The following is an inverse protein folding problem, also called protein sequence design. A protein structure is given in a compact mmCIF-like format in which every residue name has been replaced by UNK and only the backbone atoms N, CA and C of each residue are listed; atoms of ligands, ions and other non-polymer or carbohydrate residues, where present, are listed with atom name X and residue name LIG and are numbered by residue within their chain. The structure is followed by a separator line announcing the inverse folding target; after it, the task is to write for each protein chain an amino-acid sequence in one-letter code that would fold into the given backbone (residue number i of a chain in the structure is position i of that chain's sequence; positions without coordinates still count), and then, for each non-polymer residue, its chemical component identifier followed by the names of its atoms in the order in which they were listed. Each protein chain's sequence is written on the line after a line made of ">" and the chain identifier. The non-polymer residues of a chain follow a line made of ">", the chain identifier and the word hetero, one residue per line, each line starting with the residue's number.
data_IF_824350316373
#
_entry.id   IF_824350316373
#
_cell.length_a   1.000
_cell.length_b   1.000
_cell.length_c   1.000
_cell.angle_alpha   90.00
_cell.angle_beta   90.00
_cell.angle_gamma   90.00
#
_symmetry.space_group_name_H-M   'P 1'
#
loop_
_entity.id
_entity.type
_entity.pdbx_description
1 polymer ?
#
# COMPACT_ATOMS: atom_id res chain seq x y z
N UNK A 1 57.60 -19.83 -12.04
CA UNK A 1 56.55 -20.48 -11.39
C UNK A 1 56.65 -21.56 -11.77
N UNK A 2 57.14 -22.84 -11.19
CA UNK A 2 56.85 -24.34 -11.70
C UNK A 2 55.42 -24.32 -12.06
N UNK A 3 55.20 -25.00 -13.33
CA UNK A 3 53.53 -25.99 -13.14
C UNK A 3 53.70 -26.69 -12.88
N UNK A 4 53.12 -27.03 -10.91
CA UNK A 4 53.40 -28.04 -10.21
C UNK A 4 51.87 -29.07 -10.63
N UNK A 5 51.77 -29.75 -11.74
CA UNK A 5 50.80 -30.51 -12.33
C UNK A 5 50.48 -31.62 -11.36
N UNK A 6 49.45 -32.21 -10.91
CA UNK A 6 49.38 -32.63 -9.65
C UNK A 6 49.40 -33.80 -10.37
N UNK A 7 50.65 -34.82 -9.69
CA UNK A 7 51.21 -36.61 -10.46
C UNK A 7 49.99 -37.72 -9.28
N UNK A 8 49.53 -37.36 -8.32
CA UNK A 8 48.58 -38.32 -7.95
C UNK A 8 47.48 -37.46 -7.16
N UNK A 9 46.29 -38.53 -7.15
CA UNK A 9 44.84 -38.40 -7.29
C UNK A 9 44.54 -37.30 -5.97
N UNK A 10 45.57 -37.44 -4.61
CA UNK A 10 45.58 -36.21 -3.41
C UNK A 10 46.54 -35.49 -3.67
N UNK A 11 47.21 -34.97 -5.06
CA UNK A 11 47.67 -33.42 -5.10
C UNK A 11 46.57 -32.77 -5.30
N UNK A 12 45.48 -33.23 -5.91
CA UNK A 12 44.02 -32.50 -6.37
C UNK A 12 43.48 -31.77 -5.54
N UNK A 13 43.31 -30.28 -6.17
CA UNK A 13 42.70 -29.48 -4.63
C UNK A 13 40.94 -30.14 -4.34
N UNK A 14 41.49 -30.27 -3.06
CA UNK A 14 39.83 -30.95 -2.30
C UNK A 14 39.73 -32.21 -1.92
N UNK A 15 40.58 -33.35 -3.22
CA UNK A 15 40.29 -34.72 -3.43
C UNK A 15 41.50 -35.01 -2.02
N UNK A 16 40.94 -35.83 -0.92
CA UNK A 16 41.48 -36.17 0.63
C UNK A 16 41.82 -37.94 0.04
N UNK A 17 42.65 -38.49 0.62
CA UNK A 17 42.60 -40.12 0.67
C UNK A 17 41.56 -40.52 0.77
N UNK A 18 39.92 -40.75 1.15
CA UNK A 18 39.06 -41.14 0.96
C UNK A 18 38.45 -40.53 -0.26
N UNK A 19 38.61 -39.53 -0.87
CA UNK A 19 37.71 -39.28 -2.22
C UNK A 19 38.89 -39.56 -3.52
N UNK A 20 40.06 -39.87 -3.27
CA UNK A 20 40.90 -40.57 -4.03
C UNK A 20 40.64 -42.35 -4.27
N UNK A 21 39.99 -42.94 -2.79
CA UNK A 21 39.76 -44.11 -2.72
C UNK A 21 38.29 -44.07 -3.69
N UNK A 22 37.19 -43.03 -3.77
CA UNK A 22 36.03 -42.92 -4.65
C UNK A 22 36.81 -42.94 -5.41
N UNK A 23 37.61 -42.39 -6.50
CA UNK A 23 38.13 -42.21 -7.57
C UNK A 23 38.80 -43.23 -7.88
N UNK A 24 39.54 -44.03 -7.47
CA UNK A 24 39.91 -45.37 -7.63
C UNK A 24 38.88 -46.34 -7.66
N UNK A 25 38.18 -46.46 -6.96
CA UNK A 25 36.98 -47.22 -6.90
C UNK A 25 35.75 -47.18 -8.14
N UNK A 26 35.47 -45.95 -8.44
CA UNK A 26 34.98 -46.04 -10.15
C UNK A 26 35.54 -45.79 -10.87
N UNK A 27 37.18 -46.42 -11.36
CA UNK A 27 37.94 -46.31 -12.25
C UNK A 27 39.03 -45.50 -12.67
N UNK A 28 38.72 -44.70 -11.87
CA UNK A 28 39.66 -43.55 -12.47
C UNK A 28 41.10 -43.43 -11.75
N UNK A 29 41.54 -44.30 -11.67
CA UNK A 29 43.25 -44.56 -11.19
C UNK A 29 44.12 -43.74 -11.21
N UNK A 30 44.35 -42.44 -12.66
CA UNK A 30 45.25 -41.90 -12.53
C UNK A 30 44.96 -40.31 -12.86
N UNK A 31 45.49 -39.39 -12.56
CA UNK A 31 45.25 -37.94 -12.62
C UNK A 31 44.86 -37.65 -14.31
N UNK A 32 45.21 -38.47 -15.31
CA UNK A 32 45.16 -38.33 -16.91
C UNK A 32 43.66 -39.05 -17.30
N UNK A 33 42.91 -39.97 -15.86
CA UNK A 33 42.16 -40.23 -16.16
C UNK A 33 40.81 -39.24 -15.84
N UNK A 34 40.89 -38.83 -14.67
CA UNK A 34 39.98 -37.31 -14.61
C UNK A 34 40.25 -36.71 -15.02
N UNK A 35 41.46 -36.10 -15.83
CA UNK A 35 41.53 -35.01 -17.09
C UNK A 35 40.43 -35.25 -17.83
N UNK A 36 40.37 -36.79 -19.01
CA UNK A 36 39.79 -37.39 -19.97
C UNK A 36 38.07 -37.44 -19.15
N UNK A 37 37.33 -38.08 -18.47
CA UNK A 37 36.07 -37.97 -17.95
C UNK A 37 35.79 -36.76 -17.83
N UNK A 38 34.34 -36.81 -18.04
CA UNK A 38 33.69 -35.49 -17.87
C UNK A 38 33.03 -34.72 -16.38
N UNK A 39 32.92 -33.35 -16.59
CA UNK A 39 32.46 -33.05 -15.36
C UNK A 39 31.19 -33.81 -14.42
N UNK A 40 30.20 -34.32 -15.30
CA UNK A 40 29.38 -35.07 -15.14
C UNK A 40 29.44 -36.54 -14.02
N UNK A 41 30.21 -37.06 -15.23
CA UNK A 41 30.93 -38.47 -14.66
C UNK A 41 31.67 -38.47 -13.33
N UNK A 42 32.41 -37.64 -13.18
CA UNK A 42 33.18 -37.23 -12.02
C UNK A 42 32.08 -36.65 -10.43
N UNK A 43 31.14 -36.43 -11.27
CA UNK A 43 29.85 -35.74 -9.89
C UNK A 43 28.61 -36.84 -9.59
N UNK A 44 28.48 -37.95 -10.16
CA UNK A 44 28.40 -39.39 -10.05
C UNK A 44 28.65 -39.63 -8.93
N UNK A 45 29.70 -39.70 -8.31
CA UNK A 45 31.08 -40.50 -7.71
C UNK A 45 30.23 -40.35 -6.46
N UNK A 46 30.08 -41.42 -5.42
CA UNK A 46 29.27 -40.84 -4.51
C UNK A 46 31.03 -39.88 -3.27
N UNK A 47 30.15 -38.43 -2.70
CA UNK A 47 31.72 -37.77 -2.29
C UNK A 47 31.63 -36.79 -3.07
N UNK A 48 31.70 -36.72 -4.18
CA UNK A 48 32.05 -35.55 -5.29
C UNK A 48 30.59 -35.22 -6.32
N UNK A 49 30.70 -33.60 -5.45
CA UNK A 49 29.57 -33.24 -6.04
C UNK A 49 29.40 -32.66 -7.12
N UNK A 50 28.57 -31.65 -7.84
CA UNK A 50 28.92 -31.12 -8.95
C UNK A 50 30.50 -29.78 -9.00
N UNK A 51 29.93 -29.29 -7.93
CA UNK A 51 30.90 -28.05 -7.36
C UNK A 51 32.66 -28.73 -7.18
N UNK A 52 32.84 -29.75 -6.50
CA UNK A 52 33.59 -30.59 -5.93
C UNK A 52 34.33 -30.91 -7.69
N UNK A 53 33.80 -31.35 -8.55
CA UNK A 53 33.90 -31.88 -10.17
C UNK A 53 34.34 -30.65 -10.97
N UNK A 54 33.59 -29.70 -10.88
CA UNK A 54 34.25 -28.39 -11.54
C UNK A 54 35.48 -28.13 -11.21
N UNK A 55 35.82 -27.78 -9.80
CA UNK A 55 36.76 -27.52 -9.32
C UNK A 55 38.47 -28.90 -9.69
N UNK A 56 38.13 -29.90 -9.32
CA UNK A 56 38.92 -31.24 -9.95
C UNK A 56 39.33 -30.84 -11.08
N UNK A 57 38.06 -30.52 -12.01
CA UNK A 57 38.00 -30.18 -13.51
C UNK A 57 39.30 -28.71 -13.86
N UNK A 58 38.58 -27.70 -13.26
CA UNK A 58 39.69 -26.60 -13.18
C UNK A 58 41.43 -26.74 -13.01
N UNK A 59 41.53 -27.83 -11.45
CA UNK A 59 42.89 -28.09 -10.82
C UNK A 59 43.26 -29.02 -12.13
N UNK A 60 43.06 -29.97 -12.65
CA UNK A 60 43.69 -30.99 -13.54
C UNK A 60 43.60 -30.65 -15.31
N UNK A 61 43.45 -29.24 -15.10
CA UNK A 61 43.51 -28.29 -16.47
C UNK A 61 42.39 -29.26 -17.50
N UNK A 62 41.33 -29.78 -17.31
CA UNK A 62 40.18 -30.25 -18.61
C UNK A 62 38.96 -29.61 -18.51
N UNK A 63 39.19 -28.21 -18.41
CA UNK A 63 37.86 -27.72 -18.24
C UNK A 63 37.17 -27.76 -19.87
N UNK A 64 36.50 -28.83 -19.99
CA UNK A 64 35.41 -28.40 -21.47
C UNK A 64 34.39 -28.26 -20.95
N UNK A 65 33.75 -26.82 -21.38
CA UNK A 65 32.74 -26.81 -21.38
C UNK A 65 31.63 -27.06 -22.43
N UNK A 66 31.49 -27.89 -21.64
CA UNK A 66 30.09 -28.51 -22.65
C UNK A 66 28.87 -27.64 -22.20
N UNK A 67 28.36 -26.84 -23.02
CA UNK A 67 27.09 -26.27 -22.74
C UNK A 67 26.35 -27.60 -23.18
N UNK A 68 24.91 -27.56 -21.95
CA UNK A 68 24.01 -28.38 -22.36
C UNK A 68 24.01 -29.68 -21.39
N UNK A 69 23.72 -29.77 -19.97
CA UNK A 69 23.00 -30.36 -19.27
C UNK A 69 21.77 -30.71 -18.88
N UNK A 70 20.70 -30.30 -19.84
CA UNK A 70 18.74 -30.57 -19.85
C UNK A 70 18.97 -31.67 -18.68
N UNK A 71 18.66 -31.16 -17.41
CA UNK A 71 18.10 -32.34 -16.33
C UNK A 71 16.72 -32.11 -16.63
N UNK A 72 16.02 -33.18 -17.37
CA UNK A 72 14.49 -33.85 -17.44
C UNK A 72 14.36 -34.04 -16.12
N UNK A 73 13.37 -32.61 -15.23
CA UNK A 73 12.38 -32.94 -14.54
C UNK A 73 10.99 -33.34 -14.92
N UNK A 74 10.80 -34.13 -14.47
CA UNK A 74 9.30 -34.50 -14.97
C UNK A 74 8.57 -34.10 -14.30
N UNK A 75 7.90 -33.35 -15.14
CA UNK A 75 6.72 -32.24 -15.00
C UNK A 75 5.62 -32.96 -14.69
N UNK A 76 4.89 -32.97 -13.56
CA UNK A 76 3.60 -33.01 -13.12
C UNK A 76 3.23 -32.08 -11.92
N UNK A 77 3.40 -31.03 -13.00
CA UNK A 77 2.50 -29.38 -11.84
C UNK A 77 2.41 -28.37 -12.66
N UNK A 78 1.20 -27.42 -13.06
CA UNK A 78 0.83 -26.19 -13.40
C UNK A 78 2.10 -26.20 -14.63
N UNK A 79 0.40 -26.03 -15.58
CA UNK A 79 0.63 -24.85 -16.65
C UNK A 79 1.43 -23.54 -16.25
N UNK A 80 2.03 -22.93 -16.16
CA UNK A 80 2.64 -21.54 -15.91
C UNK A 80 1.55 -20.72 -17.53
N UNK A 81 0.80 -19.68 -16.91
CA UNK A 81 0.04 -19.26 -18.06
C UNK A 81 1.49 -17.84 -18.61
N UNK A 82 1.65 -17.76 -19.68
CA UNK A 82 2.05 -16.68 -20.30
C UNK A 82 1.63 -15.43 -19.82
N UNK A 83 2.10 -14.74 -18.62
CA UNK A 83 1.57 -13.79 -17.98
C UNK A 83 2.95 -12.65 -18.79
N UNK A 84 2.25 -12.13 -19.77
CA UNK A 84 2.60 -11.42 -20.61
C UNK A 84 1.74 -10.21 -19.75
N UNK A 85 2.57 -9.47 -18.67
CA UNK A 85 2.13 -8.20 -17.67
C UNK A 85 1.78 -6.98 -18.78
N UNK A 86 0.60 -7.32 -19.26
CA UNK A 86 0.13 -6.17 -19.58
C UNK A 86 0.24 -5.27 -18.27
N UNK A 87 0.75 -4.38 -18.32
CA UNK A 87 0.77 -3.43 -17.31
C UNK A 87 -0.19 -2.46 -17.59
N UNK A 88 -1.35 -2.58 -17.40
CA UNK A 88 -3.14 -1.94 -17.54
C UNK A 88 -2.88 -0.97 -16.61
N UNK A 89 -2.96 0.68 -17.11
CA UNK A 89 -3.04 1.82 -16.55
C UNK A 89 -4.03 1.64 -15.66
N UNK A 90 -4.12 1.73 -14.07
CA UNK A 90 -5.23 1.86 -13.30
C UNK A 90 -4.83 2.87 -12.58
N UNK A 91 -6.30 3.39 -12.14
CA UNK A 91 -6.94 4.64 -11.26
C UNK A 91 -7.52 4.46 -10.26
N UNK A 92 -7.58 5.63 -9.04
CA UNK A 92 -8.37 5.24 -8.14
C UNK A 92 -9.61 5.98 -8.15
N UNK A 93 -10.54 5.29 -8.10
CA UNK A 93 -12.32 5.66 -8.20
C UNK A 93 -12.76 5.48 -7.13
N UNK A 94 -13.62 6.24 -6.69
CA UNK A 94 -14.16 6.51 -5.32
C UNK A 94 -15.55 5.71 -5.41
N UNK A 95 -16.39 4.64 -4.61
CA UNK A 95 -17.37 3.90 -4.57
C UNK A 95 -18.55 4.99 -4.73
N UNK A 96 -19.66 4.53 -5.36
CA UNK A 96 -20.98 4.87 -5.29
C UNK A 96 -21.20 6.37 -6.09
N UNK A 97 -22.11 7.02 -5.63
CA UNK A 97 -22.57 8.67 -5.90
C UNK A 97 -21.72 9.46 -5.62
N UNK A 98 -20.39 9.81 -5.83
CA UNK A 98 -19.87 10.46 -5.26
C UNK A 98 -20.25 12.34 -5.97
N UNK A 99 -20.41 12.42 -6.78
CA UNK A 99 -20.62 13.56 -7.07
C UNK A 99 -22.45 13.76 -7.27
N UNK A 100 -22.82 13.19 -6.59
CA UNK A 100 -24.44 13.24 -6.41
C UNK A 100 -24.40 14.84 -5.90
N UNK A 101 -25.57 15.71 -6.40
CA UNK A 101 -25.92 16.56 -5.83
C UNK A 101 -27.11 16.62 -5.16
N UNK A 102 -27.97 17.03 -3.77
CA UNK A 102 -29.13 17.32 -3.23
C UNK A 102 -30.07 18.50 -3.98
N UNK A 103 -31.27 18.13 -3.86
CA UNK A 103 -32.28 18.84 -4.52
C UNK A 103 -32.57 19.71 -3.35
N UNK A 104 -32.15 21.09 -3.33
CA UNK A 104 -32.88 22.03 -2.45
C UNK A 104 -33.66 23.05 -3.45
N UNK A 105 -34.58 24.11 -2.39
CA UNK A 105 -34.93 25.03 -2.47
C UNK A 105 -34.18 26.39 -2.89
N UNK A 106 -34.71 27.18 -3.44
CA UNK A 106 -34.49 28.67 -3.77
C UNK A 106 -33.52 29.39 -2.58
N UNK A 107 -34.59 29.50 -1.94
CA UNK A 107 -34.40 30.02 -0.22
C UNK A 107 -32.95 29.04 0.21
N UNK A 108 -32.77 28.42 0.51
CA UNK A 108 -31.81 27.18 1.28
C UNK A 108 -30.68 27.74 0.22
N UNK A 109 -30.28 27.16 -0.88
CA UNK A 109 -29.53 27.46 -1.87
C UNK A 109 -29.06 28.97 -1.95
N UNK A 110 -29.62 30.41 -1.77
CA UNK A 110 -29.40 31.13 -1.74
C UNK A 110 -28.55 31.19 -0.01
N UNK A 111 -29.31 30.99 0.65
CA UNK A 111 -28.35 31.04 2.16
C UNK A 111 -27.37 30.56 2.46
N UNK A 112 -27.02 29.37 1.68
CA UNK A 112 -26.11 28.53 1.38
C UNK A 112 -24.99 29.08 0.95
N UNK A 113 -25.25 29.78 -0.13
CA UNK A 113 -24.40 30.66 -1.06
C UNK A 113 -23.95 31.97 0.08
N UNK A 114 -25.19 32.44 1.17
CA UNK A 114 -24.53 33.92 1.69
C UNK A 114 -23.91 33.17 2.72
N UNK A 115 -23.78 31.94 3.41
CA UNK A 115 -22.98 30.99 4.34
C UNK A 115 -21.59 30.82 3.79
N UNK A 116 -21.27 30.68 2.35
CA UNK A 116 -20.17 30.46 1.99
C UNK A 116 -19.43 31.47 1.88
N UNK A 117 -20.35 32.74 1.09
CA UNK A 117 -19.45 34.34 1.22
C UNK A 117 -19.24 34.94 2.65
N UNK A 118 -20.03 34.73 3.53
CA UNK A 118 -19.72 35.17 4.96
C UNK A 118 -19.22 34.54 5.74
N UNK A 119 -17.86 34.54 5.41
CA UNK A 119 -16.64 33.73 6.21
C UNK A 119 -16.96 34.32 8.12
N UNK A 120 -17.00 32.77 8.97
CA UNK A 120 -16.89 33.27 10.07
C UNK A 120 -15.29 33.74 10.90
N UNK A 121 -15.05 34.32 11.71
CA UNK A 121 -13.84 34.39 12.11
C UNK A 121 -13.81 32.97 12.71
N UNK A 122 -12.28 32.99 12.98
CA UNK A 122 -11.31 31.46 13.23
C UNK A 122 -12.39 31.40 15.02
N UNK A 123 -12.89 32.14 16.08
CA UNK A 123 -12.44 32.09 17.04
C UNK A 123 -11.65 31.09 17.68
N UNK A 124 -10.39 31.43 17.64
CA UNK A 124 -9.22 31.00 18.42
C UNK A 124 -9.20 31.68 19.51
N UNK A 125 -9.06 31.24 20.64
CA UNK A 125 -8.37 31.49 22.15
C UNK A 125 -7.62 32.91 22.06
N UNK A 126 -8.02 34.10 23.23
CA UNK A 126 -6.86 35.11 22.98
C UNK A 126 -5.40 34.69 23.49
N UNK A 127 -4.69 35.39 22.85
CA UNK A 127 -3.24 35.31 22.72
C UNK A 127 -2.64 33.25 22.50
N UNK A 128 -3.21 32.56 21.98
CA UNK A 128 -3.22 31.59 21.86
C UNK A 128 -1.64 31.23 21.14
N UNK A 129 -1.28 31.65 20.29
CA UNK A 129 -0.06 31.81 19.06
C UNK A 129 0.99 32.49 20.00
N UNK A 130 0.91 32.55 21.08
CA UNK A 130 2.16 33.54 21.96
C UNK A 130 2.60 32.41 22.96
N UNK A 131 1.79 31.56 23.12
CA UNK A 131 2.14 30.46 24.29
C UNK A 131 1.70 28.89 23.93
N UNK A 132 2.77 28.42 23.42
CA UNK A 132 2.22 26.65 22.88
C UNK A 132 1.36 25.79 24.43
N UNK A 133 1.41 26.27 25.41
CA UNK A 133 0.28 25.51 26.31
C UNK A 133 -0.94 26.23 26.42
N UNK A 134 -1.28 27.22 25.39
CA UNK A 134 -2.61 27.76 25.34
C UNK A 134 -2.98 27.09 23.59
N UNK A 135 -4.14 26.58 24.10
CA UNK A 135 -4.75 26.19 22.89
C UNK A 135 -5.45 26.90 22.41
N UNK A 136 -5.88 26.83 20.97
CA UNK A 136 -6.97 26.80 20.09
C UNK A 136 -8.36 27.20 20.52
N UNK A 137 -7.97 26.17 21.41
CA UNK A 137 -10.06 26.25 21.79
C UNK A 137 -10.35 27.64 22.20
N UNK A 138 -11.35 27.99 21.91
CA UNK A 138 -12.16 29.00 22.40
C UNK A 138 -12.32 28.97 24.09
N UNK A 139 -11.89 30.47 24.35
CA UNK A 139 -12.49 30.55 26.10
C UNK A 139 -12.72 31.70 25.97
N UNK A 140 -14.28 32.56 26.92
CA UNK A 140 -14.21 33.80 27.01
C UNK A 140 -13.11 34.40 27.61
N UNK A 141 -12.33 35.64 27.35
CA UNK A 141 -11.84 36.45 28.06
C UNK A 141 -11.78 36.69 29.05
N UNK A 142 -11.62 36.52 30.09
CA UNK A 142 -12.40 36.88 31.62
C UNK A 142 -11.23 38.50 32.13
N UNK A 143 -9.92 38.07 32.00
CA UNK A 143 -9.44 39.76 32.49
C UNK A 143 -9.68 40.81 32.41
N UNK A 144 -10.17 41.96 33.30
CA UNK A 144 -10.41 43.19 33.27
C UNK A 144 -10.20 43.91 32.50
N UNK A 145 -8.70 43.89 32.16
CA UNK A 145 -7.33 44.55 31.00
C UNK A 145 -7.63 44.02 29.84
N UNK A 146 -7.71 42.85 29.42
CA UNK A 146 -7.89 42.42 28.05
C UNK A 146 -8.70 42.82 27.22
N UNK A 147 -7.43 43.05 26.45
CA UNK A 147 -8.14 43.90 25.23
C UNK A 147 -8.91 43.31 24.17
N UNK A 148 -9.11 42.07 23.93
CA UNK A 148 -10.07 40.98 23.11
C UNK A 148 -11.66 41.39 23.96
N UNK A 149 -11.47 41.77 25.79
CA UNK A 149 -12.46 41.11 26.22
C UNK A 149 -13.18 42.78 25.72
N UNK A 150 -12.36 43.85 25.97
CA UNK A 150 -12.44 45.85 25.79
C UNK A 150 -13.20 45.80 24.31
N UNK A 151 -13.20 44.69 22.96
CA UNK A 151 -13.41 44.86 21.74
C UNK A 151 -12.64 45.74 21.26
N UNK A 152 -11.36 45.81 21.47
CA UNK A 152 -9.86 46.75 21.32
C UNK A 152 -9.96 46.07 19.65
N UNK A 153 -10.41 47.06 18.47
CA UNK A 153 -10.02 46.24 17.28
C UNK A 153 -8.77 45.64 16.92
N UNK A 154 -8.74 44.41 15.90
CA UNK A 154 -7.27 43.96 15.57
C UNK A 154 -6.78 42.76 16.60
N UNK A 155 -7.59 42.38 18.20
CA UNK A 155 -7.59 41.50 18.60
C UNK A 155 -8.59 40.43 18.83
N UNK A 156 -8.72 40.38 17.30
CA UNK A 156 -10.12 39.17 16.75
C UNK A 156 -11.07 39.60 17.77
N UNK A 157 -12.37 38.68 16.82
CA UNK A 157 -13.96 39.10 17.07
C UNK A 157 -13.84 38.37 18.64
N UNK A 158 -15.22 38.29 19.20
CA UNK A 158 -15.87 37.37 20.84
C UNK A 158 -16.56 36.74 20.13
N UNK A 159 -17.39 35.62 20.54
CA UNK A 159 -18.61 35.14 20.52
C UNK A 159 -19.33 35.60 20.72
N UNK A 160 -20.36 36.03 19.82
CA UNK A 160 -21.71 36.26 20.25
C UNK A 160 -22.69 35.75 18.81
N UNK A 161 -23.65 35.84 19.71
CA UNK A 161 -25.23 34.77 18.92
C UNK A 161 -25.01 36.00 17.54
N UNK A 162 -24.84 36.63 16.98
CA UNK A 162 -24.74 37.43 15.71
C UNK A 162 -23.66 37.30 14.55
N UNK A 163 -22.61 36.18 14.79
CA UNK A 163 -22.44 35.50 14.60
C UNK A 163 -22.85 33.75 13.46
N UNK A 164 -24.21 33.97 14.04
CA UNK A 164 -24.30 32.15 13.83
C UNK A 164 -24.99 32.74 12.44
N UNK A 165 -24.93 31.33 11.21
CA UNK A 165 -24.94 31.31 10.35
C UNK A 165 -26.74 30.93 9.90
N UNK A 166 -27.41 31.63 8.83
CA UNK A 166 -28.87 31.21 8.64
C UNK A 166 -29.70 29.98 8.95
N UNK A 167 -30.59 29.80 9.67
CA UNK A 167 -31.53 28.70 10.07
C UNK A 167 -31.20 27.40 9.20
N UNK A 168 -32.17 27.59 8.08
CA UNK A 168 -32.41 26.96 7.17
C UNK A 168 -30.92 25.93 6.22
N UNK A 169 -30.08 27.25 6.26
CA UNK A 169 -28.36 26.80 5.71
C UNK A 169 -27.60 26.19 7.08
N UNK A 170 -28.10 26.17 8.46
CA UNK A 170 -27.16 25.63 9.67
C UNK A 170 -27.03 24.37 9.32
N UNK A 171 -25.40 23.88 9.55
CA UNK A 171 -25.21 22.41 9.80
C UNK A 171 -25.27 21.66 8.25
N UNK A 172 -25.87 22.05 7.13
CA UNK A 172 -25.56 21.54 6.04
C UNK A 172 -24.42 21.62 5.16
N UNK A 173 -23.97 19.89 4.91
CA UNK A 173 -22.51 20.32 4.31
C UNK A 173 -22.37 21.12 3.40
N UNK A 174 -20.91 21.79 2.53
CA UNK A 174 -20.92 22.35 1.41
C UNK A 174 -21.41 22.24 0.59
N UNK A 175 -22.00 21.01 0.06
CA UNK A 175 -22.34 20.76 -1.09
C UNK A 175 -24.09 20.67 -0.79
N UNK A 176 -24.35 21.05 0.43
CA UNK A 176 -25.81 21.39 0.80
C UNK A 176 -26.65 19.85 1.23
N UNK A 177 -26.18 18.77 1.35
CA UNK A 177 -26.87 17.57 2.04
C UNK A 177 -26.81 18.05 3.73
N UNK A 178 -28.06 17.42 4.06
CA UNK A 178 -28.25 16.89 5.42
C UNK A 178 -27.00 15.76 5.72
N UNK A 179 -26.16 15.95 6.76
CA UNK A 179 -25.40 15.06 7.28
C UNK A 179 -25.97 13.87 8.33
N UNK A 180 -26.14 12.57 7.91
CA UNK A 180 -26.59 11.99 8.37
C UNK A 180 -25.36 10.86 9.04
N UNK A 181 -25.21 10.61 10.12
CA UNK A 181 -24.07 9.41 10.54
C UNK A 181 -24.30 8.56 11.31
N UNK A 182 -23.24 7.33 10.57
CA UNK A 182 -24.01 6.05 10.36
C UNK A 182 -23.31 4.94 10.33
N UNK A 183 -23.68 3.54 11.45
CA UNK A 183 -22.85 2.88 12.06
C UNK A 183 -22.85 1.35 10.95
N UNK A 184 -23.89 1.10 10.53
CA UNK A 184 -24.38 -0.60 9.86
C UNK A 184 -25.66 0.04 8.90
N UNK A 185 -25.87 -1.03 8.30
CA UNK A 185 -26.60 -1.03 6.92
C UNK A 185 -28.16 -0.60 7.59
N UNK A 186 -28.77 -0.84 8.66
CA UNK A 186 -30.01 -0.42 8.98
C UNK A 186 -30.02 1.05 9.45
N UNK A 187 -29.27 2.08 9.69
CA UNK A 187 -29.27 2.88 9.64
C UNK A 187 -29.49 3.78 8.43
N UNK A 188 -29.62 2.97 7.39
CA UNK A 188 -29.66 3.92 6.24
C UNK A 188 -31.33 3.56 5.64
N UNK A 189 -32.13 2.93 6.15
CA UNK A 189 -33.62 2.80 5.91
C UNK A 189 -34.28 3.81 5.92
N UNK A 190 -33.81 4.69 7.30
CA UNK A 190 -34.63 6.10 6.96
C UNK A 190 -34.34 7.75 6.19
N UNK A 191 -33.12 6.76 5.72
CA UNK A 191 -32.22 8.28 5.10
C UNK A 191 -32.83 8.21 3.10
N UNK A 192 -33.10 9.98 3.47
CA UNK A 192 -33.67 9.80 1.55
C UNK A 192 -32.43 10.81 1.24
N UNK A 193 -32.33 9.77 -0.31
CA UNK A 193 -30.91 10.50 -1.10
C UNK A 193 -30.84 11.32 -1.51
N UNK A 194 -31.81 12.56 -1.84
CA UNK A 194 -32.23 13.64 -2.45
C UNK A 194 -31.79 14.62 -1.64
N UNK A 195 -32.39 14.85 -0.16
CA UNK A 195 -31.64 15.88 0.45
C UNK A 195 -30.78 15.36 1.83
N UNK A 196 -30.37 14.24 2.08
CA UNK A 196 -29.40 13.96 2.97
C UNK A 196 -28.53 12.74 2.15
N UNK A 197 -27.02 12.61 3.13
CA UNK A 197 -26.05 12.03 2.82
C UNK A 197 -25.06 11.68 3.72
N UNK A 198 -24.60 10.46 3.70
CA UNK A 198 -24.27 9.64 4.68
C UNK A 198 -22.76 10.03 4.92
N UNK A 199 -22.36 10.05 6.00
CA UNK A 199 -21.03 9.96 6.75
C UNK A 199 -20.89 8.74 7.46
N UNK A 200 -20.25 7.52 7.36
CA UNK A 200 -19.97 6.55 7.83
C UNK A 200 -18.53 6.64 9.23
N UNK A 201 -19.55 6.31 10.48
CA UNK A 201 -18.57 6.46 11.69
C UNK A 201 -17.10 5.57 11.00
N UNK A 202 -15.78 6.65 11.52
CA UNK A 202 -14.68 6.03 11.58
C UNK A 202 -14.32 4.81 12.28
N UNK A 203 -15.05 4.26 13.37
CA UNK A 203 -14.99 3.10 13.96
C UNK A 203 -15.22 1.51 12.74
N UNK A 204 -16.31 2.03 11.89
CA UNK A 204 -16.82 0.94 10.69
C UNK A 204 -15.54 0.31 10.26
N UNK A 205 -15.58 -0.73 10.31
CA UNK A 205 -14.15 -1.43 9.33
C UNK A 205 -14.78 -2.21 8.23
N UNK A 206 -13.53 -2.17 7.51
CA UNK A 206 -13.54 -1.98 6.06
C UNK A 206 -14.56 -3.73 5.22
N UNK A 207 -15.19 -4.49 5.90
CA UNK A 207 -16.21 -5.36 5.36
C UNK A 207 -17.53 -4.40 5.74
N UNK A 208 -17.72 -3.98 7.01
CA UNK A 208 -19.40 -3.30 7.08
C UNK A 208 -19.40 -2.25 6.08
N UNK A 209 -18.43 -1.93 5.79
CA UNK A 209 -17.77 -0.50 4.82
C UNK A 209 -18.35 -0.92 3.39
N UNK A 210 -18.07 -1.72 3.01
CA UNK A 210 -18.10 -2.45 1.82
C UNK A 210 -19.63 -2.33 1.95
N UNK A 211 -20.10 -3.29 2.85
CA UNK A 211 -22.03 -3.69 2.99
C UNK A 211 -22.76 -2.20 3.22
N UNK A 212 -22.32 -1.04 3.42
CA UNK A 212 -22.51 0.31 3.55
C UNK A 212 -22.75 0.80 2.50
N UNK A 213 -21.61 0.60 1.69
CA UNK A 213 -21.26 1.26 0.58
C UNK A 213 -22.24 1.04 -0.61
N UNK A 214 -22.22 -0.19 -0.76
CA UNK A 214 -22.75 -1.01 -1.61
C UNK A 214 -24.64 -0.72 -1.55
N UNK A 215 -25.28 -1.35 -0.25
CA UNK A 215 -26.42 -0.60 -0.61
C UNK A 215 -26.52 0.66 0.03
N UNK A 216 -25.58 1.66 0.08
CA UNK A 216 -25.69 2.96 0.04
C UNK A 216 -25.88 3.65 -1.90
N UNK A 217 -25.15 2.91 -2.61
CA UNK A 217 -25.36 2.65 -3.98
C UNK A 217 -26.26 2.45 -4.78
N UNK A 218 -27.25 1.79 -4.04
CA UNK A 218 -28.16 0.73 -4.93
C UNK A 218 -29.64 1.59 -4.48
N UNK A 219 -29.19 3.26 -3.39
CA UNK A 219 -30.91 3.31 -3.15
C UNK A 219 -30.37 5.07 -3.34
N UNK A 220 -28.79 5.33 -4.19
CA UNK A 220 -28.66 6.25 -5.05
C UNK A 220 -28.21 7.29 -4.08
N UNK A 221 -27.74 7.04 -2.68
CA UNK A 221 -27.29 7.58 -1.20
C UNK A 221 -25.97 8.10 -1.34
N UNK A 222 -25.77 9.58 -1.35
CA UNK A 222 -24.30 9.79 -1.27
C UNK A 222 -23.68 9.13 0.06
N UNK A 223 -22.45 8.85 0.15
CA UNK A 223 -21.52 8.54 0.79
C UNK A 223 -20.57 9.58 0.57
N UNK A 224 -20.20 10.65 1.92
CA UNK A 224 -19.21 11.96 2.01
C UNK A 224 -18.02 11.02 2.45
N UNK A 225 -17.51 10.09 2.45
CA UNK A 225 -16.51 9.70 3.38
C UNK A 225 -16.32 8.03 2.38
N UNK A 226 -16.21 8.00 0.60
CA UNK A 226 -16.18 6.81 0.29
C UNK A 226 -14.69 5.95 0.29
N UNK A 227 -14.71 5.08 -0.07
CA UNK A 227 -13.87 4.03 0.36
C UNK A 227 -13.08 4.36 -2.04
N UNK A 228 -12.07 4.45 -1.77
CA UNK A 228 -11.20 4.21 -3.24
C UNK A 228 -10.81 2.92 -3.61
N UNK A 229 -10.82 2.65 -4.74
CA UNK A 229 -10.61 1.83 -5.44
C UNK A 229 -9.67 1.45 -6.63
N UNK A 230 -8.68 0.21 -7.05
CA UNK A 230 -8.17 0.36 -8.21
C UNK A 230 -9.20 -0.09 -9.45
N UNK A 231 -9.59 0.74 -10.47
CA UNK A 231 -10.23 0.22 -11.53
C UNK A 231 -9.01 0.52 -12.36
N UNK A 232 -9.30 -0.38 -13.27
CA UNK A 232 -8.60 -0.50 -15.33
C UNK A 232 -9.10 0.52 -16.19
N UNK A 233 -8.01 1.05 -16.32
CA UNK A 233 -8.34 2.41 -17.31
C UNK A 233 -8.39 1.97 -18.87
N UNK A 234 -9.63 1.22 -19.43
CA UNK A 234 -9.45 0.99 -20.67
C UNK A 234 -9.38 2.09 -21.84
N UNK A 235 -8.26 2.94 -21.95
CA UNK A 235 -7.99 3.49 -23.31
C UNK A 235 -9.15 3.37 -24.54
#
# INVERSE_FOLDING_TARGET
>A
MADDEPQELTDISGVGNAKAAALEGAGFETVEDVRRASQSELADIDGIGNALAARIKADVGGLEVEEETEAEVEDESDSEPDEEETTVETELVARGHADKTPELDEETERLLGERSRVSTPQFNRQDYHKKKRTPTSWRKPRGALSKQRRGIKGKGQKVEAGFRSPVEARGLHPSGFEEVHVHNVDDLEDVDGDTQAVRIGSTVGGRKREDIEDVAEEREIRVLNPTYEEVEVNE
#
